data_IF_237274993410
#
_entry.id   IF_237274993410
#
_cell.length_a   1.000
_cell.length_b   1.000
_cell.length_c   1.000
_cell.angle_alpha   90.00
_cell.angle_beta   90.00
_cell.angle_gamma   90.00
#
_symmetry.space_group_name_H-M   'P 1'
#
loop_
_entity.id
_entity.type
_entity.pdbx_description
1 polymer ?
#
# COMPACT_ATOMS: atom_id res chain seq x y z
N UNK A 1 -14.62 1.36 -15.20
CA UNK A 1 -14.25 0.17 -14.87
C UNK A 1 -13.90 0.30 -13.41
N UNK A 2 -14.69 -0.48 -12.33
CA UNK A 2 -14.60 -0.76 -11.16
C UNK A 2 -13.57 -1.43 -10.41
N UNK A 3 -12.97 -1.91 -11.60
CA UNK A 3 -12.20 -3.46 -10.82
C UNK A 3 -10.61 -2.85 -10.81
N UNK A 4 -10.16 -3.79 -9.88
CA UNK A 4 -8.88 -3.89 -8.98
C UNK A 4 -8.15 -5.42 -10.06
N UNK A 5 -6.80 -5.40 -10.38
CA UNK A 5 -6.26 -6.84 -10.43
C UNK A 5 -5.63 -7.34 -8.57
N UNK A 6 -6.03 -8.64 -8.14
CA UNK A 6 -6.01 -8.71 -7.14
C UNK A 6 -5.36 -9.65 -6.60
N UNK A 7 -4.00 -10.29 -5.94
CA UNK A 7 -3.47 -11.50 -6.13
C UNK A 7 -3.69 -12.09 -5.20
N UNK A 8 -4.11 -11.58 -3.63
CA UNK A 8 -4.39 -12.07 -2.53
C UNK A 8 -5.17 -11.24 -1.24
N UNK A 9 -6.13 -11.50 -0.37
CA UNK A 9 -6.98 -10.85 0.76
C UNK A 9 -6.33 -11.79 1.86
N UNK A 10 -5.59 -10.85 2.59
CA UNK A 10 -5.46 -11.57 4.19
C UNK A 10 -6.29 -11.03 4.73
N UNK A 11 -7.54 -11.40 5.20
CA UNK A 11 -8.24 -10.96 6.24
C UNK A 11 -8.01 -11.65 7.86
N UNK A 12 -7.39 -10.78 8.56
CA UNK A 12 -6.84 -10.45 9.35
C UNK A 12 -5.12 -10.89 9.94
N UNK A 13 -4.36 -9.57 9.54
CA UNK A 13 -3.05 -10.15 9.77
C UNK A 13 -1.98 -9.00 10.60
N UNK A 14 -1.39 -9.17 11.31
CA UNK A 14 -0.47 -8.43 12.25
C UNK A 14 1.14 -8.05 11.24
N UNK A 15 1.04 -8.30 10.44
CA UNK A 15 2.71 -8.68 10.35
C UNK A 15 3.00 -7.46 9.01
N UNK A 16 1.79 -6.95 8.56
CA UNK A 16 1.66 -5.63 7.20
C UNK A 16 1.55 -4.25 7.92
N UNK A 17 1.48 -4.25 9.45
CA UNK A 17 1.26 -2.91 10.01
C UNK A 17 0.55 -3.23 11.38
N UNK A 18 0.42 -2.01 12.24
CA UNK A 18 -0.16 -2.28 13.75
C UNK A 18 -1.41 -2.82 13.90
N UNK A 19 -1.44 -3.53 14.47
CA UNK A 19 -2.93 -4.34 14.89
C UNK A 19 -3.70 -5.32 14.30
N UNK A 20 -4.68 -5.81 13.77
CA UNK A 20 -5.20 -6.62 13.34
C UNK A 20 -5.73 -5.83 11.50
N UNK A 21 -5.37 -6.22 10.29
CA UNK A 21 -5.41 -5.36 9.65
C UNK A 21 -6.19 -6.23 8.08
N UNK A 22 -6.85 -6.08 7.64
CA UNK A 22 -7.30 -7.08 6.15
C UNK A 22 -5.92 -6.39 5.13
N UNK A 23 -5.52 -7.09 4.97
CA UNK A 23 -4.43 -6.50 3.60
C UNK A 23 -4.83 -7.21 2.62
N UNK A 24 -4.10 -6.32 1.09
CA UNK A 24 -4.98 -6.31 -0.16
C UNK A 24 -3.34 -6.26 -0.88
N UNK A 25 -3.34 -7.20 -1.89
CA UNK A 25 -2.15 -7.29 -2.08
C UNK A 25 -2.85 -7.43 -4.10
N UNK A 26 -2.24 -6.47 -4.13
CA UNK A 26 -2.06 -5.72 -5.87
C UNK A 26 -1.41 -6.53 -7.22
N UNK A 27 -1.53 -6.37 -7.79
CA UNK A 27 -0.89 -6.87 -8.85
C UNK A 27 -0.14 -5.80 -10.17
N UNK A 28 0.78 -5.91 -10.41
CA UNK A 28 1.66 -5.46 -11.09
C UNK A 28 2.83 -4.42 -10.17
N UNK A 29 3.99 -4.62 -10.65
CA UNK A 29 5.04 -3.60 -9.82
C UNK A 29 6.24 -3.62 -11.16
N UNK A 30 6.70 -2.20 -11.45
CA UNK A 30 7.54 -1.76 -12.33
C UNK A 30 8.99 -2.03 -11.50
N UNK A 31 8.87 -2.52 -10.11
CA UNK A 31 10.37 -2.08 -9.48
C UNK A 31 11.49 -3.36 -9.33
N UNK A 32 10.92 -4.80 -9.78
CA UNK A 32 11.41 -6.07 -9.90
C UNK A 32 12.76 -5.82 -9.17
N UNK A 33 12.25 -5.46 -7.51
CA UNK A 33 13.38 -5.68 -6.69
C UNK A 33 14.29 -7.57 -6.36
N UNK A 34 15.27 -7.21 -6.33
CA UNK A 34 16.17 -8.66 -6.53
C UNK A 34 15.82 -8.89 -4.67
N UNK A 35 15.29 -10.21 -5.02
CA UNK A 35 15.38 -10.77 -3.37
C UNK A 35 13.45 -10.42 -2.95
N UNK A 36 12.57 -9.80 -4.09
CA UNK A 36 11.39 -9.35 -3.99
C UNK A 36 10.70 -10.87 -2.85
N UNK A 37 9.75 -10.47 -2.06
CA UNK A 37 9.24 -11.28 -1.39
C UNK A 37 8.02 -12.17 -2.46
N UNK A 38 7.51 -11.05 -3.19
CA UNK A 38 6.76 -11.36 -4.37
C UNK A 38 6.43 -11.29 -5.40
N UNK A 39 7.93 -12.14 -6.46
CA UNK A 39 7.81 -11.88 -7.44
C UNK A 39 6.72 -11.92 -8.45
N UNK A 40 6.03 -12.95 -8.26
CA UNK A 40 4.88 -13.56 -9.06
C UNK A 40 3.58 -12.15 -8.68
N UNK A 41 4.18 -10.72 -8.19
CA UNK A 41 2.97 -9.71 -8.53
C UNK A 41 3.56 -9.04 -9.08
N UNK A 42 5.18 -8.87 -9.78
CA UNK A 42 5.28 -8.05 -10.73
C UNK A 42 4.16 -8.59 -12.04
N UNK A 43 3.70 -9.51 -12.19
CA UNK A 43 2.73 -9.37 -14.09
C UNK A 43 1.38 -8.61 -13.11
N UNK A 44 1.19 -7.17 -14.43
CA UNK A 44 -0.40 -6.48 -13.80
C UNK A 44 -1.20 -7.78 -13.72
N UNK A 45 -1.32 -8.85 -15.02
CA UNK A 45 -2.02 -9.35 -15.10
C UNK A 45 -2.39 -10.76 -14.26
N UNK A 46 -1.24 -10.84 -13.35
CA UNK A 46 -1.47 -12.08 -11.82
C UNK A 46 -2.60 -11.47 -11.76
N UNK A 47 -3.29 -13.01 -10.48
CA UNK A 47 -4.28 -12.68 -9.79
C UNK A 47 -6.07 -12.45 -10.19
N UNK A 48 -6.35 -12.13 -9.86
CA UNK A 48 -8.29 -11.64 -10.38
C UNK A 48 -8.73 -10.44 -10.07
N UNK A 49 -9.49 -10.31 -11.21
CA UNK A 49 -9.91 -8.83 -11.24
C UNK A 49 -11.33 -8.90 -10.15
N UNK A 50 -11.34 -8.19 -9.02
CA UNK A 50 -12.27 -7.99 -8.03
C UNK A 50 -12.60 -6.38 -8.57
N UNK A 51 -14.11 -5.75 -7.90
CA UNK A 51 -14.47 -4.91 -8.26
C UNK A 51 -14.41 -4.46 -6.42
N UNK A 52 -14.16 -2.58 -6.48
CA UNK A 52 -14.25 -2.30 -5.78
C UNK A 52 -15.34 -1.97 -4.93
N UNK A 53 -16.41 -2.28 -4.84
CA UNK A 53 -17.45 -2.68 -4.36
C UNK A 53 -17.05 -4.13 -3.58
N UNK A 54 -16.76 -5.06 -4.24
CA UNK A 54 -16.56 -6.11 -3.41
C UNK A 54 -15.48 -6.07 -2.33
N UNK A 55 -14.66 -5.00 -2.92
CA UNK A 55 -13.23 -5.16 -2.07
C UNK A 55 -13.93 -4.24 -0.45
N UNK A 56 -14.90 -3.08 -1.12
CA UNK A 56 -15.28 -2.68 0.55
C UNK A 56 -16.01 -3.40 1.28
N UNK A 57 -16.81 -4.44 0.63
CA UNK A 57 -17.16 -5.39 1.24
C UNK A 57 -16.72 -5.94 2.51
N UNK A 58 -15.46 -6.99 1.95
CA UNK A 58 -14.45 -7.21 2.68
C UNK A 58 -14.13 -6.77 3.76
N UNK A 59 -13.91 -5.12 3.83
CA UNK A 59 -13.37 -4.48 4.39
C UNK A 59 -13.92 -4.40 6.11
N UNK A 60 -15.40 -4.26 4.94
CA UNK A 60 -16.51 -4.08 6.24
C UNK A 60 -17.00 -5.15 6.71
N UNK A 61 -17.71 -6.09 6.28
CA UNK A 61 -16.75 -7.47 6.68
C UNK A 61 -16.50 -7.67 8.03
N UNK A 62 -14.60 -7.33 8.13
CA UNK A 62 -14.04 -7.71 8.82
C UNK A 62 -13.78 -6.83 9.97
N UNK A 63 -14.17 -5.34 9.86
CA UNK A 63 -13.59 -4.57 10.54
C UNK A 63 -12.50 -3.62 10.75
N UNK A 64 -11.50 -4.22 9.89
CA UNK A 64 -10.17 -4.06 10.59
C UNK A 64 -9.54 -2.41 9.77
N UNK A 65 -8.57 -2.25 10.24
CA UNK A 65 -8.15 -1.30 9.42
C UNK A 65 -7.21 -1.94 8.45
N UNK A 66 -6.68 -0.90 7.59
CA UNK A 66 -6.62 -1.77 5.48
C UNK A 66 -5.00 -1.37 5.82
N UNK A 67 -4.26 -2.74 5.06
CA UNK A 67 -2.95 -2.27 4.10
C UNK A 67 -3.02 -3.13 2.53
N UNK A 68 -2.50 -2.00 1.77
CA UNK A 68 -2.40 -1.87 0.39
C UNK A 68 -0.55 -2.76 0.21
N UNK A 69 -0.55 -3.66 -0.21
CA UNK A 69 0.73 -3.87 -0.45
C UNK A 69 0.36 -4.90 -1.85
N UNK A 70 1.57 -6.04 -2.09
CA UNK A 70 1.49 -6.78 -3.54
C UNK A 70 2.74 -6.63 -4.29
N UNK A 71 2.55 -6.42 -5.35
CA UNK A 71 3.33 -5.46 -6.14
C UNK A 71 3.24 -4.13 -5.88
N UNK A 72 3.02 -3.54 -6.75
CA UNK A 72 2.88 -2.02 -6.16
C UNK A 72 1.59 -1.51 -6.61
N UNK A 73 0.93 -0.80 -5.34
CA UNK A 73 -0.26 -0.26 -4.95
C UNK A 73 -0.75 0.81 -6.11
N UNK A 74 0.43 1.66 -6.45
CA UNK A 74 0.82 2.50 -7.72
C UNK A 74 0.67 2.53 -8.95
N UNK A 75 0.35 1.32 -8.97
CA UNK A 75 0.90 0.88 -10.64
C UNK A 75 -0.64 0.30 -11.03
N UNK A 76 -1.23 1.00 -9.91
CA UNK A 76 -2.99 1.34 -10.40
C UNK A 76 -3.64 2.35 -9.78
N UNK A 77 -2.47 2.78 -9.80
CA UNK A 77 -2.71 4.28 -8.73
C UNK A 77 -4.60 4.67 -8.86
N UNK A 78 -4.93 5.28 -10.12
CA UNK A 78 -6.15 5.69 -10.14
C UNK A 78 -7.20 5.13 -9.61
N UNK A 79 -7.42 3.73 -9.84
CA UNK A 79 -8.68 2.69 -8.90
C UNK A 79 -8.07 2.75 -7.58
N UNK A 80 -7.03 2.44 -7.29
CA UNK A 80 -6.79 2.45 -6.01
C UNK A 80 -6.86 3.45 -4.88
N UNK A 81 -6.66 4.78 -6.02
CA UNK A 81 -7.25 5.90 -5.10
C UNK A 81 -8.54 6.30 -4.83
N UNK A 82 -9.05 5.57 -6.00
CA UNK A 82 -10.64 5.19 -5.75
C UNK A 82 -11.08 4.24 -4.38
N UNK A 83 -10.47 3.09 -4.36
CA UNK A 83 -10.63 2.30 -3.41
C UNK A 83 -10.33 2.73 -1.75
N UNK A 84 -9.29 3.66 -1.76
CA UNK A 84 -8.95 4.11 -0.36
C UNK A 84 -9.68 5.55 0.48
N UNK A 85 -9.83 6.43 -0.92
CA UNK A 85 -10.76 7.07 -1.10
C UNK A 85 -12.12 6.61 0.37
N UNK A 86 -12.93 5.87 -0.71
CA UNK A 86 -14.44 5.22 -0.64
C UNK A 86 -13.79 4.48 1.33
N UNK A 87 -12.50 3.69 1.29
CA UNK A 87 -12.41 3.22 2.63
C UNK A 87 -12.27 4.33 3.82
N UNK A 88 -11.68 5.14 3.36
CA UNK A 88 -11.64 6.06 4.98
C UNK A 88 -12.79 6.94 4.65
N UNK A 89 -13.60 7.01 3.59
CA UNK A 89 -14.96 8.38 4.25
C UNK A 89 -16.11 7.52 4.45
N UNK A 90 -16.35 6.51 3.61
CA UNK A 90 -17.85 5.18 4.09
C UNK A 90 -17.36 4.34 4.86
N UNK A 91 -16.08 3.68 5.05
CA UNK A 91 -15.88 2.78 6.12
C UNK A 91 -14.93 3.19 7.50
N UNK A 92 -14.77 4.39 7.33
CA UNK A 92 -13.70 5.25 8.80
C UNK A 92 -12.78 4.68 8.64
N UNK A 93 -11.85 3.94 8.41
CA UNK A 93 -11.08 2.73 8.20
C UNK A 93 -9.40 3.54 7.78
N UNK A 94 -8.09 3.56 8.69
CA UNK A 94 -7.17 4.03 8.27
C UNK A 94 -6.53 3.12 7.28
N UNK A 95 -5.57 3.61 6.59
CA UNK A 95 -4.76 2.67 5.37
C UNK A 95 -3.64 2.97 5.95
N UNK A 96 -2.47 1.83 5.60
CA UNK A 96 -1.18 1.59 5.66
C UNK A 96 -1.20 1.46 3.67
N UNK A 97 0.02 1.75 3.23
CA UNK A 97 0.26 1.48 1.92
C UNK A 97 1.69 1.47 2.00
N UNK A 98 2.18 -0.10 0.75
CA UNK A 98 3.74 -0.55 0.77
C UNK A 98 4.00 0.28 -0.60
N UNK A 99 4.92 0.66 -0.81
CA UNK A 99 5.67 0.98 -2.27
C UNK A 99 7.04 0.91 -2.19
N UNK A 100 7.46 0.68 -3.64
CA UNK A 100 9.13 1.11 -4.16
C UNK A 100 9.49 1.85 -4.36
N UNK A 101 8.23 2.93 -4.65
CA UNK A 101 8.52 4.33 -5.16
C UNK A 101 9.09 4.81 -4.01
N UNK A 102 9.23 6.19 -3.77
CA UNK A 102 10.18 6.92 -2.89
C UNK A 102 8.89 8.48 -2.67
N UNK A 103 8.45 8.55 -1.11
CA UNK A 103 8.04 9.73 -1.16
C UNK A 103 8.12 11.06 -2.27
N UNK A 104 9.40 11.46 -2.10
CA UNK A 104 9.54 12.48 -3.31
C UNK A 104 9.46 12.20 -4.58
N UNK A 105 9.38 11.19 -5.31
CA UNK A 105 8.75 11.11 -6.55
C UNK A 105 7.16 10.88 -6.80
N UNK A 106 6.43 10.39 -5.50
CA UNK A 106 4.96 10.08 -5.30
C UNK A 106 4.19 11.51 -4.69
N UNK A 107 5.19 12.80 -4.09
CA UNK A 107 4.50 13.64 -3.76
C UNK A 107 4.67 15.17 -4.90
N UNK A 108 5.45 14.52 -5.72
CA UNK A 108 5.49 15.77 -6.40
C UNK A 108 4.47 14.93 -8.27
N UNK A 109 3.95 13.98 -7.90
CA UNK A 109 3.21 13.48 -9.11
C UNK A 109 1.71 13.79 -8.57
N UNK A 110 1.07 14.11 -10.02
CA UNK A 110 -0.09 14.55 -10.07
C UNK A 110 -1.38 13.37 -10.07
N UNK A 111 -0.75 11.70 -11.22
CA UNK A 111 -0.77 11.19 -10.92
C UNK A 111 -1.03 10.15 -10.05
N UNK A 112 -0.09 10.51 -8.48
CA UNK A 112 -0.55 9.25 -7.71
C UNK A 112 -0.77 10.27 -6.25
N UNK A 113 -0.90 11.34 -6.44
CA UNK A 113 -1.42 12.65 -5.09
C UNK A 113 -2.50 11.84 -5.19
N UNK A 114 -3.47 11.54 -5.55
CA UNK A 114 -5.08 11.45 -5.25
C UNK A 114 -5.08 9.72 -4.53
N UNK A 115 -4.19 8.95 -4.71
CA UNK A 115 -3.64 8.01 -3.73
C UNK A 115 -3.21 8.69 -2.81
N UNK A 116 -2.11 9.19 -2.55
CA UNK A 116 -0.90 9.21 -1.32
C UNK A 116 -2.05 10.21 -0.36
N UNK A 117 -3.03 11.13 -0.69
CA UNK A 117 -3.86 11.82 -0.21
C UNK A 117 -4.71 10.88 1.09
N UNK A 118 -4.84 9.73 0.63
CA UNK A 118 -5.69 8.62 1.26
C UNK A 118 -5.24 7.82 2.08
N UNK A 119 -3.90 7.44 2.50
CA UNK A 119 -3.10 7.01 2.59
C UNK A 119 -2.18 7.63 4.04
N UNK A 120 -2.80 6.84 5.31
CA UNK A 120 -2.36 7.06 6.40
C UNK A 120 -0.98 7.45 6.87
N UNK A 121 -0.35 5.98 6.66
CA UNK A 121 1.41 5.26 6.41
C UNK A 121 1.62 4.79 5.32
N UNK A 122 2.81 5.53 5.05
CA UNK A 122 3.51 4.89 3.58
C UNK A 122 4.66 3.98 3.81
N UNK A 123 4.88 3.07 3.58
CA UNK A 123 5.74 2.46 3.88
C UNK A 123 6.89 2.85 2.32
N UNK A 124 8.03 3.41 1.95
CA UNK A 124 8.35 4.07 1.19
C UNK A 124 9.55 3.07 0.57
N UNK A 125 10.36 3.25 -0.52
CA UNK A 125 11.14 2.95 -1.04
C UNK A 125 11.42 1.43 -1.70
N UNK A 126 12.22 0.97 -1.97
CA UNK A 126 12.49 -0.31 -2.94
C UNK A 126 13.37 -1.04 -2.11
N UNK A 127 12.65 -2.54 -1.97
CA UNK A 127 13.36 -3.13 -1.53
C UNK A 127 15.09 -3.40 -2.17
N UNK A 128 15.71 -3.24 -0.46
CA UNK A 128 17.13 -3.62 -1.38
C UNK A 128 17.75 -4.61 -0.19
N UNK A 129 18.26 -5.84 -0.91
CA UNK A 129 18.67 -7.10 -0.64
C UNK A 129 20.09 -7.06 0.81
N UNK A 130 20.87 -5.93 0.05
CA UNK A 130 21.94 -5.73 0.89
C UNK A 130 21.32 -5.00 2.17
N UNK A 131 20.59 -3.97 2.42
CA UNK A 131 19.92 -3.77 3.47
C UNK A 131 18.78 -4.59 4.28
N UNK A 132 18.74 -5.86 4.04
CA UNK A 132 17.56 -6.43 4.37
C UNK A 132 18.00 -6.18 6.01
N UNK A 133 16.94 -6.79 6.70
CA UNK A 133 16.89 -6.71 8.03
C UNK A 133 15.63 -7.36 8.76
N UNK A 134 15.72 -9.07 9.21
CA UNK A 134 14.72 -8.89 9.75
C UNK A 134 13.77 -8.49 11.06
N UNK A 135 14.94 -7.93 11.57
CA UNK A 135 14.57 -7.45 12.92
C UNK A 135 13.54 -6.31 12.91
N UNK A 136 13.42 -5.39 11.89
CA UNK A 136 12.44 -4.23 11.53
C UNK A 136 11.51 -4.72 11.62
N UNK A 137 10.66 -3.78 12.22
CA UNK A 137 9.23 -3.82 12.14
C UNK A 137 8.34 -3.23 10.85
N UNK A 138 7.57 -3.92 10.00
CA UNK A 138 6.66 -3.63 8.87
C UNK A 138 7.76 -2.82 7.71
N UNK A 139 8.56 -3.15 7.17
CA UNK A 139 9.52 -3.08 6.73
C UNK A 139 10.59 -3.92 6.66
N UNK A 140 11.24 -4.03 5.13
CA UNK A 140 11.77 -5.51 4.65
C UNK A 140 13.83 -4.91 4.65
N UNK A 141 13.80 -3.54 4.36
CA UNK A 141 15.23 -3.50 4.71
C UNK A 141 15.12 -1.77 4.88
N UNK A 142 16.52 -1.30 5.22
CA UNK A 142 16.39 -0.50 6.66
C UNK A 142 16.70 0.72 5.59
N UNK A 143 16.68 0.97 3.89
CA UNK A 143 16.60 2.19 3.32
C UNK A 143 14.93 2.69 3.54
N UNK A 144 13.73 1.40 3.86
CA UNK A 144 12.57 2.11 3.76
C UNK A 144 12.19 2.37 4.39
N UNK A 145 10.96 3.30 4.57
CA UNK A 145 10.79 4.09 5.42
C UNK A 145 9.37 4.31 6.04
N UNK A 146 9.17 4.45 7.59
CA UNK A 146 7.48 4.79 7.73
C UNK A 146 7.25 5.73 7.84
N UNK A 147 6.47 6.60 7.19
CA UNK A 147 5.90 8.02 6.69
C UNK A 147 5.02 8.50 7.09
N UNK A 148 4.44 9.51 7.85
CA UNK A 148 3.18 9.67 8.26
C UNK A 148 3.02 10.95 7.39
N UNK A 149 1.76 10.21 6.53
CA UNK A 149 1.44 11.09 5.43
C UNK A 149 1.02 12.26 5.50
N UNK A 150 -0.35 12.51 6.62
CA UNK A 150 -0.83 13.52 6.90
C UNK A 150 0.19 14.18 7.45
N UNK A 151 0.90 14.21 8.71
CA UNK A 151 2.16 15.08 8.90
C UNK A 151 3.06 15.31 8.04
N UNK A 152 3.30 14.67 6.74
CA UNK A 152 4.45 15.14 5.76
C UNK A 152 3.85 16.20 4.72
N UNK A 153 2.35 15.65 4.48
CA UNK A 153 2.03 16.44 3.81
C UNK A 153 1.53 18.57 4.34
N UNK A 154 1.36 18.40 5.55
CA UNK A 154 0.63 19.31 6.34
C UNK A 154 2.05 20.44 6.49
N UNK A 155 2.93 19.76 6.63
CA UNK A 155 4.82 20.83 6.49
C UNK A 155 5.45 20.43 5.33
N UNK A 156 4.86 19.47 4.27
CA UNK A 156 5.94 19.87 3.49
C UNK A 156 7.35 19.19 3.24
N UNK A 157 7.33 18.09 4.24
CA UNK A 157 8.09 17.73 4.43
C UNK A 157 8.24 16.12 4.90
N UNK A 158 9.18 15.00 4.95
CA UNK A 158 8.90 13.76 5.62
C UNK A 158 8.81 13.90 6.70
N UNK A 159 7.71 13.41 7.65
CA UNK A 159 7.68 13.04 9.16
C UNK A 159 7.83 11.74 9.21
N UNK A 160 8.40 11.37 9.76
CA UNK A 160 8.61 9.57 10.20
C UNK A 160 7.74 9.50 10.70
N UNK A 161 6.61 8.43 10.93
CA UNK A 161 5.25 7.19 11.73
C UNK A 161 6.08 7.30 12.83
N UNK A 162 5.83 7.09 14.23
CA UNK A 162 6.23 6.88 15.59
C UNK A 162 5.68 6.15 16.37
#
# INVERSE_FOLDING_TARGET
MNELNVIDIIEGTTVDGPGLRTSIYFAGCEHHCPGCHNPQSWNPAAGRAISIDDLLRVVEYNDFNVTFSGGDPFFQAERVAELAERISTELGKTIWCYTGYRWEDIANSERFMPLLRNIDVLVDGRFELELRDTSLRFRGSSNQRLIDVRQSLLSNAVVLYE
#
